data_IF_144334569426
#
_entry.id   IF_144334569426
#
_cell.length_a   1.000
_cell.length_b   1.000
_cell.length_c   1.000
_cell.angle_alpha   90.00
_cell.angle_beta   90.00
_cell.angle_gamma   90.00
#
_symmetry.space_group_name_H-M   'P 1'
#
loop_
_entity.id
_entity.type
_entity.pdbx_description
1 polymer ?
#
# COMPACT_ATOMS: atom_id res chain seq x y z
N UNK A 1 -2.84 -2.58 18.24
CA UNK A 1 -2.09 -3.44 17.88
C UNK A 1 -1.13 -4.09 17.97
N UNK A 2 -0.26 -5.10 17.92
CA UNK A 2 1.03 -6.04 18.56
C UNK A 2 2.17 -5.50 18.12
N UNK A 3 3.17 -5.29 18.87
CA UNK A 3 4.41 -4.82 18.73
C UNK A 3 5.08 -6.00 16.77
N UNK A 4 4.62 -7.27 16.94
CA UNK A 4 4.98 -7.65 15.62
C UNK A 4 3.50 -7.06 14.67
N UNK A 5 2.77 -6.69 15.12
CA UNK A 5 2.49 -6.26 13.60
C UNK A 5 2.44 -4.67 12.96
N UNK A 6 3.06 -4.13 14.23
CA UNK A 6 3.86 -2.56 13.96
C UNK A 6 4.97 -2.55 13.06
N UNK A 7 6.12 -3.74 13.46
CA UNK A 7 7.03 -4.53 13.04
C UNK A 7 7.08 -4.52 11.58
N UNK A 8 5.82 -5.64 11.08
CA UNK A 8 5.52 -6.14 9.56
C UNK A 8 5.21 -4.86 8.88
N UNK A 9 4.70 -3.75 9.11
CA UNK A 9 4.31 -2.41 9.19
C UNK A 9 5.32 -1.70 8.38
N UNK A 10 5.82 -1.38 9.21
CA UNK A 10 7.51 -0.95 9.21
C UNK A 10 8.55 -1.85 8.06
N UNK A 11 8.68 -3.11 8.42
CA UNK A 11 9.55 -3.38 7.35
C UNK A 11 9.09 -3.66 6.08
N UNK A 12 7.29 -3.45 5.85
CA UNK A 12 6.35 -3.24 4.42
C UNK A 12 6.94 -1.66 4.41
N UNK A 13 6.92 -1.18 5.15
CA UNK A 13 7.24 0.16 4.70
C UNK A 13 8.62 1.06 4.02
N UNK A 14 9.78 0.14 5.04
CA UNK A 14 10.84 1.01 4.61
C UNK A 14 11.11 -0.21 3.42
N UNK A 15 11.02 -1.20 2.99
CA UNK A 15 10.97 -2.41 1.56
C UNK A 15 10.76 -1.56 0.54
N UNK A 16 9.15 -0.89 0.80
CA UNK A 16 8.68 -0.22 -0.89
C UNK A 16 9.74 1.41 -0.81
N UNK A 17 10.41 2.20 0.10
CA UNK A 17 10.66 3.04 0.15
C UNK A 17 12.00 2.90 -0.83
N UNK A 18 13.02 1.83 -0.09
CA UNK A 18 13.70 1.45 -0.59
C UNK A 18 13.68 1.01 -1.83
N UNK A 19 12.80 -0.12 -2.61
CA UNK A 19 12.60 0.02 -3.93
C UNK A 19 12.23 0.93 -5.23
N UNK A 20 11.39 1.67 -4.51
CA UNK A 20 11.04 3.10 -5.22
C UNK A 20 12.33 3.88 -5.47
N UNK A 21 12.97 4.11 -4.07
CA UNK A 21 14.33 5.21 -4.24
C UNK A 21 15.33 4.35 -5.40
N UNK A 22 15.28 3.13 -5.60
CA UNK A 22 16.51 2.29 -6.75
C UNK A 22 15.08 2.78 -8.01
N UNK A 23 14.34 2.99 -8.21
CA UNK A 23 13.33 3.64 -9.27
C UNK A 23 13.42 4.82 -9.56
N UNK A 24 14.51 5.69 -8.96
CA UNK A 24 14.44 6.94 -9.13
C UNK A 24 13.47 7.81 -8.14
N UNK A 25 12.70 7.38 -7.87
CA UNK A 25 11.70 8.53 -6.78
C UNK A 25 12.59 8.64 -5.32
N UNK A 26 12.46 10.27 -5.57
CA UNK A 26 12.55 10.56 -3.97
C UNK A 26 11.56 10.22 -2.72
N UNK A 27 11.29 9.78 -1.76
CA UNK A 27 10.61 8.78 -0.99
C UNK A 27 10.38 9.36 0.32
N UNK A 28 9.34 10.30 0.53
CA UNK A 28 9.48 10.90 2.25
C UNK A 28 7.92 10.31 3.10
N UNK A 29 8.73 9.48 3.64
CA UNK A 29 7.61 8.18 5.05
C UNK A 29 7.21 9.75 5.70
N UNK A 30 5.68 9.31 6.15
CA UNK A 30 4.93 10.52 6.97
C UNK A 30 5.13 9.36 8.38
N UNK A 31 4.92 10.97 9.75
CA UNK A 31 4.98 10.69 10.61
C UNK A 31 3.85 9.50 10.83
N UNK A 32 3.96 8.00 11.86
CA UNK A 32 2.83 7.38 11.93
C UNK A 32 1.89 7.53 12.77
N UNK A 33 0.94 7.41 12.33
CA UNK A 33 -0.75 7.50 13.07
C UNK A 33 -1.28 8.73 12.38
N UNK A 34 -0.57 9.89 11.51
CA UNK A 34 -0.93 10.97 10.94
C UNK A 34 -2.30 10.90 10.13
N UNK A 35 -3.24 11.44 10.26
CA UNK A 35 -4.11 11.40 8.95
C UNK A 35 -3.65 11.46 7.43
N UNK A 36 -3.51 10.52 6.56
CA UNK A 36 -2.94 10.89 5.60
C UNK A 36 -2.16 9.68 4.96
N UNK A 37 -1.24 9.44 3.61
CA UNK A 37 -0.63 8.73 3.26
C UNK A 37 0.42 8.22 4.19
N UNK A 38 0.98 7.23 3.64
CA UNK A 38 2.09 6.53 4.64
C UNK A 38 3.34 6.91 4.24
N UNK A 39 3.38 7.50 2.80
CA UNK A 39 4.38 8.06 2.26
C UNK A 39 4.03 8.71 0.95
N UNK A 40 5.17 9.67 0.60
CA UNK A 40 4.86 10.33 -0.67
C UNK A 40 5.83 9.83 -1.48
N UNK A 41 5.68 9.85 -3.12
CA UNK A 41 7.07 9.95 -3.90
C UNK A 41 6.85 11.72 -4.79
N UNK A 42 7.95 12.14 -4.89
CA UNK A 42 8.68 13.00 -4.99
C UNK A 42 9.23 12.74 -5.87
N UNK A 43 8.87 13.20 -7.72
CA UNK A 43 9.37 13.50 -8.42
C UNK A 43 10.72 13.90 -8.43
N UNK A 44 11.95 13.43 -8.98
CA UNK A 44 13.16 14.25 -8.57
C UNK A 44 13.80 15.34 -9.22
N UNK A 45 13.14 15.57 -10.46
CA UNK A 45 13.16 16.69 -11.21
C UNK A 45 12.33 17.71 -11.00
N UNK A 46 11.12 17.41 -10.25
CA UNK A 46 10.27 18.46 -10.10
C UNK A 46 9.43 17.98 -8.56
N UNK A 47 9.83 19.15 -7.65
CA UNK A 47 9.23 18.74 -6.26
C UNK A 47 8.23 18.75 -6.07
N UNK A 48 7.44 19.94 -7.20
CA UNK A 48 5.69 20.22 -6.88
C UNK A 48 4.94 18.46 -7.46
N UNK A 49 5.31 18.03 -8.01
CA UNK A 49 4.75 16.47 -8.65
C UNK A 49 4.61 16.01 -7.73
N UNK A 50 4.34 15.52 -7.12
CA UNK A 50 3.88 14.41 -5.62
C UNK A 50 2.63 13.62 -5.61
N UNK A 51 3.47 12.60 -5.15
CA UNK A 51 2.32 10.91 -5.66
C UNK A 51 1.90 10.58 -4.16
N UNK A 52 0.89 10.30 -3.55
CA UNK A 52 0.14 10.18 -2.12
C UNK A 52 -0.18 8.20 -2.49
N UNK A 53 0.64 7.52 -1.41
CA UNK A 53 1.21 6.25 -1.36
C UNK A 53 0.45 5.37 0.19
N UNK A 54 -0.37 4.56 -0.13
CA UNK A 54 -0.45 3.59 1.07
C UNK A 54 0.24 2.60 1.00
N UNK A 55 1.12 2.22 2.35
CA UNK A 55 1.63 0.78 2.08
C UNK A 55 0.73 -0.05 3.23
N UNK A 56 0.34 -1.14 2.44
CA UNK A 56 0.35 -2.01 3.53
C UNK A 56 0.49 -3.62 3.58
N UNK A 57 1.39 -3.85 4.34
CA UNK A 57 2.19 -4.96 4.69
C UNK A 57 1.43 -5.82 5.77
N UNK A 58 1.64 -7.39 5.06
CA UNK A 58 1.31 -8.85 5.29
C UNK A 58 2.48 -9.56 5.66
N UNK A 59 2.38 -9.67 6.77
CA UNK A 59 3.56 -11.28 7.18
C UNK A 59 3.54 -12.61 6.24
N UNK A 60 2.15 -12.21 5.97
CA UNK A 60 1.88 -14.06 4.91
C UNK A 60 0.72 -13.33 4.30
N UNK A 61 0.49 -14.21 3.29
CA UNK A 61 -0.90 -13.98 2.56
C UNK A 61 -1.98 -13.81 3.29
N UNK A 62 -2.99 -12.89 3.27
CA UNK A 62 -3.90 -12.64 4.25
C UNK A 62 -4.54 -11.61 2.96
N UNK A 63 -6.12 -11.19 3.32
CA UNK A 63 -7.02 -10.21 2.98
C UNK A 63 -6.58 -8.54 3.59
N UNK A 64 -6.22 -7.98 2.95
CA UNK A 64 -6.12 -5.98 3.45
C UNK A 64 -7.04 -5.65 4.16
N UNK A 65 -7.15 -5.44 4.83
CA UNK A 65 -8.69 -5.07 6.06
C UNK A 65 -8.56 -3.31 5.15
N UNK A 66 -9.94 -2.35 5.03
CA UNK A 66 -10.12 -1.25 4.52
C UNK A 66 -10.58 -0.21 5.51
N UNK A 67 -11.07 -1.32 6.63
CA UNK A 67 -11.90 -0.30 7.31
C UNK A 67 -13.28 -0.10 6.98
N UNK A 68 -14.23 0.80 7.72
CA UNK A 68 -15.93 0.38 7.28
C UNK A 68 -16.40 1.24 6.45
N UNK A 69 -15.19 2.04 5.87
CA UNK A 69 -15.74 2.86 4.67
C UNK A 69 -14.97 2.91 3.73
N UNK A 70 -15.10 3.03 2.45
CA UNK A 70 -13.73 3.18 1.48
C UNK A 70 -13.89 4.79 0.92
N UNK A 71 -14.86 5.42 1.57
CA UNK A 71 -14.45 7.01 1.11
C UNK A 71 -14.13 7.65 2.32
N UNK A 72 -13.33 7.00 2.94
CA UNK A 72 -11.97 7.31 3.72
C UNK A 72 -10.27 6.88 3.23
N UNK A 73 -10.65 6.15 2.19
CA UNK A 73 -9.21 5.76 1.14
C UNK A 73 -8.95 7.39 0.72
N UNK A 74 -7.87 7.86 0.80
CA UNK A 74 -7.27 9.03 0.23
C UNK A 74 -6.09 8.45 -0.75
N UNK A 75 -4.71 8.00 -0.29
CA UNK A 75 -4.17 7.75 -1.22
C UNK A 75 -3.99 7.16 -2.50
N UNK A 76 -3.85 7.82 -3.54
CA UNK A 76 -4.04 7.80 -5.07
C UNK A 76 -3.34 5.78 -4.80
N UNK A 77 -2.05 5.57 -4.83
CA UNK A 77 -1.52 4.61 -5.20
C UNK A 77 -1.90 3.78 -3.31
N UNK A 78 -1.62 2.59 -3.59
CA UNK A 78 -2.05 1.25 -2.91
C UNK A 78 -0.45 0.24 -3.37
N UNK A 79 0.29 0.19 -1.75
CA UNK A 79 1.20 -0.83 -2.40
C UNK A 79 1.05 -2.01 -1.19
N UNK A 80 0.75 -3.04 -1.51
CA UNK A 80 0.70 -4.34 -0.66
C UNK A 80 1.94 -4.96 -0.87
N UNK A 81 2.65 -5.44 0.47
CA UNK A 81 3.78 -6.06 0.74
C UNK A 81 3.28 -7.48 0.88
N UNK A 82 3.57 -8.44 0.71
CA UNK A 82 3.48 -9.74 1.36
C UNK A 82 4.81 -10.40 1.73
N UNK A 83 4.96 -11.13 2.63
CA UNK A 83 6.01 -11.66 3.39
C UNK A 83 7.19 -10.28 3.46
N UNK A 84 6.43 -8.87 4.05
CA UNK A 84 7.42 -8.21 4.47
C UNK A 84 8.12 -7.95 5.82
N UNK A 85 8.40 -9.33 6.04
CA UNK A 85 9.58 -9.87 7.23
C UNK A 85 10.61 -10.85 6.69
N UNK A 86 10.25 -11.28 5.37
CA UNK A 86 11.09 -12.43 5.06
C UNK A 86 12.00 -11.79 3.57
N UNK A 87 13.07 -12.65 2.94
CA UNK A 87 14.35 -12.07 2.74
C UNK A 87 13.81 -11.75 1.11
N UNK A 88 12.77 -12.14 0.72
CA UNK A 88 11.98 -11.59 -0.88
C UNK A 88 10.46 -11.57 -0.74
N UNK A 89 10.07 -10.34 -0.02
CA UNK A 89 8.99 -9.60 -0.58
C UNK A 89 8.07 -9.47 -1.85
N UNK A 90 6.95 -10.02 -1.77
CA UNK A 90 6.18 -9.34 -2.64
C UNK A 90 5.59 -8.19 -2.62
N UNK A 91 5.33 -7.50 -3.81
CA UNK A 91 4.68 -6.10 -4.20
C UNK A 91 3.42 -6.12 -5.28
N UNK A 92 2.58 -5.48 -4.80
CA UNK A 92 1.39 -5.33 -5.07
C UNK A 92 0.64 -4.08 -5.47
N UNK A 93 0.83 -3.31 -6.84
CA UNK A 93 0.23 -1.99 -6.78
C UNK A 93 -0.72 -1.75 -7.25
N UNK A 94 -1.63 -0.90 -6.35
CA UNK A 94 -2.96 -1.00 -6.99
C UNK A 94 -3.67 0.84 -7.02
N UNK A 95 -4.17 1.42 -7.59
CA UNK A 95 -4.55 2.60 -7.76
C UNK A 95 -6.19 2.66 -6.74
N UNK A 96 -6.23 3.83 -6.19
CA UNK A 96 -7.44 3.94 -5.21
C UNK A 96 -8.84 3.35 -5.95
N UNK A 97 -9.02 3.56 -7.12
CA UNK A 97 -10.08 3.05 -7.49
C UNK A 97 -10.08 1.95 -7.62
N UNK A 98 -9.16 0.75 -8.27
CA UNK A 98 -9.30 -0.40 -8.56
C UNK A 98 -9.32 -1.02 -6.73
N UNK A 99 -8.51 -0.39 -5.89
CA UNK A 99 -8.76 -0.48 -4.40
C UNK A 99 -10.51 -0.61 -3.88
N UNK A 100 -11.14 0.53 -4.28
CA UNK A 100 -12.53 0.48 -4.11
C UNK A 100 -13.57 -0.41 -4.61
N UNK A 101 -13.36 -0.88 -5.89
CA UNK A 101 -14.08 -1.28 -7.02
C UNK A 101 -13.63 -2.97 -6.60
N UNK A 102 -12.66 -3.37 -6.03
CA UNK A 102 -12.02 -4.61 -6.25
C UNK A 102 -12.75 -4.71 -4.07
N UNK A 103 -13.06 -3.89 -3.43
CA UNK A 103 -13.19 -4.35 -2.32
C UNK A 103 -14.32 -5.38 -2.27
N UNK A 104 -14.38 -6.66 -1.59
CA UNK A 104 -15.05 -7.35 -0.60
C UNK A 104 -15.83 -6.30 0.43
N UNK A 105 -16.91 -6.85 0.92
CA UNK A 105 -18.07 -6.34 2.14
C UNK A 105 -18.44 -7.42 2.96
N UNK A 106 -18.24 -7.29 4.31
CA UNK A 106 -18.82 -8.31 4.69
C UNK A 106 -20.15 -8.09 5.16
N UNK A 107 -20.99 -8.95 4.64
CA UNK A 107 -22.76 -9.07 4.55
C UNK A 107 -22.86 -9.17 6.23
N UNK A 108 -22.05 -10.01 7.12
CA UNK A 108 -22.39 -9.37 8.30
C UNK A 108 -21.89 -8.36 9.61
N UNK A 109 -21.91 -8.29 10.26
CA UNK A 109 -22.24 -7.49 12.07
C UNK A 109 -21.69 -6.07 11.53
N UNK A 110 -20.45 -6.21 11.22
CA UNK A 110 -19.26 -4.73 11.44
C UNK A 110 -18.84 -4.22 9.90
N UNK A 111 -20.30 -4.45 8.76
CA UNK A 111 -19.78 -4.27 7.52
C UNK A 111 -18.86 -3.51 6.97
N UNK A 112 -17.65 -3.96 7.43
CA UNK A 112 -15.88 -4.13 7.18
C UNK A 112 -15.62 -3.92 5.46
N UNK A 113 -14.80 -3.58 5.08
CA UNK A 113 -14.46 -3.90 3.79
C UNK A 113 -13.30 -4.42 3.84
N UNK A 114 -12.74 -5.41 2.89
CA UNK A 114 -11.11 -6.05 2.88
C UNK A 114 -11.02 -5.97 1.30
N UNK A 115 -9.66 -6.05 1.11
CA UNK A 115 -9.23 -6.42 -0.29
C UNK A 115 -8.59 -8.12 -0.48
N UNK A 116 -9.34 -9.01 -0.89
CA UNK A 116 -9.06 -10.56 -0.63
C UNK A 116 -7.73 -10.61 -1.71
N UNK A 117 -6.98 -11.41 -1.18
CA UNK A 117 -5.52 -12.10 -1.56
C UNK A 117 -5.47 -12.22 -2.59
N UNK A 118 -6.40 -13.70 -2.91
CA UNK A 118 -6.77 -14.06 -4.57
C UNK A 118 -6.62 -12.57 -5.77
N UNK A 119 -7.51 -11.56 -5.16
CA UNK A 119 -7.64 -10.25 -6.38
C UNK A 119 -6.63 -9.74 -6.39
N UNK A 120 -5.58 -9.07 -5.32
CA UNK A 120 -4.63 -8.23 -5.61
C UNK A 120 -3.72 -9.16 -5.68
N UNK A 121 -3.40 -10.19 -5.27
CA UNK A 121 -2.40 -10.72 -5.92
C UNK A 121 -2.20 -11.35 -7.86
N UNK A 122 -2.99 -10.88 -8.51
CA UNK A 122 -3.13 -10.66 -9.68
C UNK A 122 -1.86 -10.59 -10.61
N UNK A 123 -1.29 -11.07 -11.17
CA UNK A 123 -0.12 -10.93 -12.42
C UNK A 123 -0.11 -9.38 -12.69
N UNK A 124 -1.34 -8.71 -12.82
CA UNK A 124 -1.10 -7.15 -13.15
C UNK A 124 -0.75 -6.32 -12.50
N UNK A 125 -1.05 -6.91 -11.07
CA UNK A 125 -0.82 -6.15 -9.88
C UNK A 125 0.55 -6.40 -9.21
N UNK A 126 1.35 -7.62 -9.77
CA UNK A 126 2.34 -7.88 -8.91
C UNK A 126 3.90 -7.15 -9.88
N UNK A 127 4.64 -6.80 -8.53
CA UNK A 127 5.57 -5.80 -9.29
C UNK A 127 5.68 -4.64 -9.99
N UNK A 128 4.17 -4.00 -10.63
CA UNK A 128 3.70 -3.30 -11.21
C UNK A 128 4.49 -1.53 -10.81
N UNK A 129 5.07 -1.17 -10.71
CA UNK A 129 5.69 -0.58 -10.27
C UNK A 129 6.16 0.75 -11.04
N UNK A 130 6.02 0.30 -12.26
CA UNK A 130 5.84 1.10 -13.61
C UNK A 130 4.88 1.40 -13.81
N UNK A 131 3.48 1.37 -13.08
CA UNK A 131 2.07 1.95 -13.41
C UNK A 131 2.54 3.45 -12.48
N UNK A 132 3.19 3.55 -11.47
CA UNK A 132 3.11 5.02 -10.77
C UNK A 132 4.11 5.97 -11.74
N UNK A 133 2.95 7.09 -12.01
CA UNK A 133 3.54 8.10 -12.88
C UNK A 133 3.30 9.07 -11.39
N UNK A 134 4.07 10.83 -12.11
CA UNK A 134 3.95 11.80 -10.96
C UNK A 134 2.93 12.32 -11.90
N UNK A 135 2.06 13.19 -11.11
CA UNK A 135 0.95 14.02 -11.28
C UNK A 135 1.12 14.83 -12.56
#
# INVERSE_FOLDING_TARGET
>A
MSLKAQLTGNAGLFYISWRLTRLGWTVLPTSRNARGADLYLVDPEDEARSVSVQSKALARRSAVPLGTSLDRLRSRWWIITVGATSDAPSCYVLSLEEVRGLASRDQGGTRAYWLEARIFMAPDFAEAWHRIVPD
#
